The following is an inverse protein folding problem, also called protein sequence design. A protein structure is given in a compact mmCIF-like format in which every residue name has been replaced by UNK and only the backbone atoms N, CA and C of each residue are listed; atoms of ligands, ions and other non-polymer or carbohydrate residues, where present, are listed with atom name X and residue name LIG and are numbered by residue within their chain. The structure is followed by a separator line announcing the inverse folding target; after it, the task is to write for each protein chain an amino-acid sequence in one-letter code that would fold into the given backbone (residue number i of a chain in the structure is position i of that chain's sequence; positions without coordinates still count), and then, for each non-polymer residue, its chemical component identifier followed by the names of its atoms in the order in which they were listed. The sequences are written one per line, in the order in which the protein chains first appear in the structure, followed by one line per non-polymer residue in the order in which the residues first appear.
data_IF_981485713683
#
_entry.id   IF_981485713683
#
_cell.length_a   1.000
_cell.length_b   1.000
_cell.length_c   1.000
_cell.angle_alpha   90.00
_cell.angle_beta   90.00
_cell.angle_gamma   90.00
#
_symmetry.space_group_name_H-M   'P 1'
#
loop_
_entity.id
_entity.type
_entity.pdbx_description
1 polymer ?
#
# COMPACT_ATOMS: atom_id res chain seq x y z
N UNK A 1 11.97 -23.98 -13.62
CA UNK A 1 10.88 -24.62 -12.91
C UNK A 1 10.61 -25.90 -12.61
N UNK A 2 10.54 -26.27 -10.88
CA UNK A 2 10.39 -27.37 -10.62
C UNK A 2 9.60 -27.69 -9.96
N UNK A 3 8.24 -28.17 -11.06
CA UNK A 3 8.16 -29.73 -10.77
C UNK A 3 7.42 -30.02 -9.25
N UNK A 4 6.26 -30.23 -9.44
CA UNK A 4 5.38 -31.16 -8.53
C UNK A 4 6.15 -32.13 -7.08
N UNK A 5 5.79 -31.62 -5.80
CA UNK A 5 5.29 -32.83 -4.99
C UNK A 5 6.10 -32.98 -3.61
N UNK A 6 6.83 -31.82 -3.18
CA UNK A 6 7.79 -31.88 -1.81
C UNK A 6 6.47 -31.89 -1.03
N UNK A 7 6.43 -33.25 -0.74
CA UNK A 7 5.55 -33.65 0.96
C UNK A 7 6.38 -33.02 1.73
N UNK A 8 6.86 -32.09 2.25
CA UNK A 8 7.83 -32.14 3.87
C UNK A 8 7.42 -33.53 4.52
N UNK A 9 8.34 -34.19 5.57
CA UNK A 9 8.55 -34.84 6.36
C UNK A 9 7.81 -34.23 7.68
N UNK A 10 6.36 -34.27 7.90
CA UNK A 10 5.34 -34.36 8.72
C UNK A 10 6.21 -34.39 10.11
N UNK A 11 6.72 -33.83 11.04
CA UNK A 11 7.22 -34.09 11.90
C UNK A 11 6.10 -35.18 13.28
N UNK A 12 7.10 -36.02 13.75
CA UNK A 12 6.26 -36.85 14.43
C UNK A 12 4.70 -36.68 15.73
N UNK A 13 5.38 -35.30 16.12
CA UNK A 13 4.86 -34.15 16.94
C UNK A 13 3.66 -33.79 16.17
N UNK A 14 3.56 -33.02 14.79
CA UNK A 14 2.82 -32.83 14.24
C UNK A 14 1.35 -33.66 13.76
N UNK A 15 1.98 -34.81 13.18
CA UNK A 15 1.00 -35.80 13.01
C UNK A 15 0.15 -36.21 14.39
N UNK A 16 0.87 -36.46 15.45
CA UNK A 16 0.10 -36.66 17.09
C UNK A 16 -1.00 -35.57 16.50
N UNK A 17 -0.53 -34.38 16.73
CA UNK A 17 -1.80 -32.99 17.06
C UNK A 17 -2.18 -32.93 16.20
N UNK A 18 -2.50 -33.44 15.46
CA UNK A 18 -3.56 -33.65 13.82
C UNK A 18 -4.47 -34.37 14.52
N UNK A 19 -3.64 -35.18 14.74
CA UNK A 19 -4.58 -37.16 14.84
C UNK A 19 -5.28 -36.47 16.58
N UNK A 20 -5.13 -35.84 17.18
CA UNK A 20 -5.86 -35.25 18.71
C UNK A 20 -6.95 -34.08 18.53
N UNK A 21 -6.18 -33.09 17.24
CA UNK A 21 -7.44 -31.81 17.13
C UNK A 21 -8.34 -32.72 16.25
N UNK A 22 -8.20 -33.68 15.36
CA UNK A 22 -9.48 -34.13 14.61
C UNK A 22 -10.15 -34.74 15.54
N UNK A 23 -9.79 -35.74 16.52
CA UNK A 23 -10.67 -36.82 17.13
C UNK A 23 -11.04 -35.61 18.34
N UNK A 24 -11.14 -34.41 18.54
CA UNK A 24 -11.58 -33.50 19.27
C UNK A 24 -12.74 -32.52 18.48
N UNK A 25 -12.57 -32.24 17.56
CA UNK A 25 -13.29 -31.71 16.11
C UNK A 25 -14.65 -33.29 16.31
N UNK A 26 -14.40 -34.21 15.67
CA UNK A 26 -15.07 -34.89 15.73
C UNK A 26 -16.03 -35.50 17.01
N UNK A 27 -15.43 -35.37 18.33
CA UNK A 27 -16.37 -35.59 19.16
C UNK A 27 -16.71 -34.34 19.77
N UNK A 28 -16.80 -33.03 18.85
CA UNK A 28 -17.83 -31.92 19.51
C UNK A 28 -16.89 -31.22 20.15
N UNK A 29 -15.49 -31.36 21.09
CA UNK A 29 -15.11 -30.67 22.25
C UNK A 29 -14.72 -29.40 21.73
N UNK A 30 -14.59 -28.91 20.74
CA UNK A 30 -14.11 -27.55 20.35
C UNK A 30 -15.75 -26.82 19.68
N UNK A 31 -16.83 -26.99 19.79
CA UNK A 31 -17.73 -26.49 20.20
C UNK A 31 -18.25 -25.94 21.24
N UNK A 32 -18.98 -24.91 21.05
CA UNK A 32 -18.71 -23.64 22.27
C UNK A 32 -17.56 -23.53 23.09
N UNK A 33 -16.62 -23.42 22.36
CA UNK A 33 -15.53 -22.77 23.05
C UNK A 33 -15.84 -21.11 23.91
N UNK A 34 -15.55 -21.10 25.42
CA UNK A 34 -15.70 -19.92 25.71
C UNK A 34 -15.32 -18.23 24.77
N UNK A 35 -16.26 -17.92 24.25
CA UNK A 35 -15.63 -16.74 23.02
C UNK A 35 -15.80 -17.22 22.14
N UNK A 36 -16.45 -18.17 21.45
CA UNK A 36 -16.79 -18.29 20.02
C UNK A 36 -17.99 -17.62 19.57
N UNK A 37 -17.58 -16.78 18.57
CA UNK A 37 -18.51 -15.81 17.90
C UNK A 37 -18.47 -14.55 18.33
N UNK A 38 -17.79 -14.63 19.46
CA UNK A 38 -17.34 -13.20 19.67
C UNK A 38 -16.09 -12.38 19.41
N UNK A 39 -16.13 -10.88 18.68
CA UNK A 39 -15.18 -10.23 18.27
C UNK A 39 -13.65 -10.61 19.30
N UNK A 40 -12.93 -11.05 18.95
CA UNK A 40 -11.77 -10.88 19.92
C UNK A 40 -11.22 -9.35 19.85
N UNK A 41 -11.42 -9.41 21.49
CA UNK A 41 -11.16 -8.12 22.18
C UNK A 41 -9.55 -8.12 21.84
N UNK A 42 -8.54 -7.64 21.21
CA UNK A 42 -7.17 -7.64 20.88
C UNK A 42 -6.90 -6.09 21.96
N UNK A 43 -6.39 -5.99 23.01
CA UNK A 43 -5.56 -5.27 23.69
C UNK A 43 -4.22 -5.07 23.25
N UNK A 44 -3.84 -4.26 22.74
CA UNK A 44 -2.30 -3.66 22.14
C UNK A 44 -1.50 -4.32 22.49
N UNK A 45 -1.41 -4.60 23.47
CA UNK A 45 -0.79 -5.25 25.10
C UNK A 45 -0.82 -6.39 25.54
N UNK A 46 -1.47 -6.78 24.97
CA UNK A 46 -2.11 -8.62 25.53
C UNK A 46 -0.54 -9.42 25.70
N UNK A 47 -0.01 -9.52 24.85
CA UNK A 47 1.12 -10.17 24.39
C UNK A 47 2.33 -10.11 25.94
N UNK A 48 1.94 -9.16 26.87
CA UNK A 48 2.45 -8.81 28.00
C UNK A 48 1.76 -9.67 29.30
N UNK A 49 2.61 -10.09 30.18
CA UNK A 49 1.87 -10.42 31.29
C UNK A 49 1.14 -9.17 32.25
N UNK A 50 0.02 -9.77 32.92
CA UNK A 50 -0.77 -8.85 33.20
C UNK A 50 0.10 -7.26 34.38
N UNK A 51 1.20 -8.22 34.96
CA UNK A 51 1.82 -7.45 35.75
C UNK A 51 2.91 -6.51 35.16
N UNK A 52 3.50 -6.41 33.98
CA UNK A 52 3.96 -5.95 33.26
C UNK A 52 3.33 -4.79 32.43
N UNK A 53 1.98 -4.88 32.29
CA UNK A 53 1.25 -4.24 31.26
C UNK A 53 0.85 -2.44 31.99
N UNK A 54 1.14 -2.58 33.46
CA UNK A 54 0.91 -1.37 34.19
C UNK A 54 2.09 -0.12 33.85
N UNK A 55 3.03 -0.79 34.03
CA UNK A 55 4.78 -0.54 34.04
C UNK A 55 5.09 -0.17 32.78
N UNK A 56 4.55 -0.96 31.47
CA UNK A 56 4.53 -0.41 30.20
C UNK A 56 3.69 0.34 29.90
N UNK A 57 2.82 0.41 29.77
CA UNK A 57 1.66 1.67 29.80
C UNK A 57 2.09 2.75 30.19
N UNK A 58 2.75 3.06 31.71
CA UNK A 58 3.38 4.13 32.51
C UNK A 58 4.40 4.64 31.54
N UNK A 59 5.17 3.68 31.52
CA UNK A 59 6.91 4.23 30.80
C UNK A 59 6.52 4.61 29.19
N UNK A 60 5.67 3.82 28.71
CA UNK A 60 5.26 4.21 27.46
C UNK A 60 4.68 5.99 27.55
N UNK A 61 3.28 6.14 28.03
CA UNK A 61 3.31 7.36 28.39
C UNK A 61 4.12 8.50 28.88
N UNK A 62 4.62 8.32 30.26
CA UNK A 62 6.42 8.55 30.30
C UNK A 62 7.23 8.65 28.91
N UNK A 63 6.81 8.27 28.30
CA UNK A 63 8.39 8.78 26.95
C UNK A 63 9.61 7.58 27.47
N UNK A 64 9.44 6.41 27.75
CA UNK A 64 10.28 5.84 28.56
C UNK A 64 10.16 4.45 28.02
N UNK A 65 10.15 4.03 26.65
CA UNK A 65 10.40 3.19 25.92
C UNK A 65 11.74 2.74 25.36
N UNK A 66 12.14 1.29 25.57
CA UNK A 66 13.17 1.06 24.49
C UNK A 66 13.30 1.57 23.42
N UNK A 67 14.46 2.05 22.70
CA UNK A 67 14.66 3.09 21.47
C UNK A 67 13.99 2.12 20.18
N UNK A 68 14.22 0.41 20.39
CA UNK A 68 13.71 -0.30 19.57
C UNK A 68 12.05 -0.25 19.45
N UNK A 69 11.45 -0.38 20.31
CA UNK A 69 10.09 -0.05 20.17
C UNK A 69 9.89 1.22 19.78
N UNK A 70 10.18 2.05 19.92
CA UNK A 70 9.80 3.56 19.27
C UNK A 70 10.32 3.67 18.11
N UNK A 71 11.14 2.92 17.31
CA UNK A 71 11.72 2.69 15.87
C UNK A 71 10.52 1.91 15.19
N UNK A 72 10.28 0.99 15.84
CA UNK A 72 9.10 0.00 15.77
C UNK A 72 7.03 0.87 15.43
N UNK A 73 7.46 1.70 15.95
CA UNK A 73 5.90 2.30 16.45
C UNK A 73 6.11 3.45 14.80
N UNK A 74 7.46 3.96 15.05
CA UNK A 74 7.80 4.93 13.76
C UNK A 74 7.73 4.29 12.58
N UNK A 75 8.53 3.05 12.23
CA UNK A 75 8.27 2.45 11.31
C UNK A 75 6.74 2.12 10.84
N UNK A 76 5.85 1.79 11.83
CA UNK A 76 4.21 1.69 11.61
C UNK A 76 3.84 2.87 11.04
N UNK A 77 3.63 3.52 12.06
CA UNK A 77 3.19 5.21 11.28
C UNK A 77 3.54 5.56 9.83
N UNK A 78 4.60 5.35 9.28
CA UNK A 78 5.49 5.50 8.03
C UNK A 78 4.64 4.64 6.79
N UNK A 79 4.47 3.85 7.14
CA UNK A 79 3.50 2.47 6.52
C UNK A 79 2.24 2.72 6.33
N UNK A 80 1.55 3.36 7.28
CA UNK A 80 -0.10 3.77 8.15
C UNK A 80 -0.57 5.03 7.12
N UNK A 81 0.81 6.24 7.07
CA UNK A 81 0.78 7.06 6.31
C UNK A 81 1.14 6.78 4.77
N UNK A 82 2.07 5.73 4.25
CA UNK A 82 2.26 5.61 3.35
C UNK A 82 0.73 5.00 2.14
N UNK A 83 0.13 4.24 2.89
CA UNK A 83 -0.97 3.70 2.36
C UNK A 83 -2.34 4.54 2.60
N UNK A 84 -2.32 5.90 3.40
CA UNK A 84 -3.57 6.60 3.43
C UNK A 84 -2.96 7.34 2.17
N UNK A 85 -1.91 7.44 1.62
CA UNK A 85 -1.70 8.48 0.60
C UNK A 85 -2.00 7.80 -0.51
N UNK A 86 -1.41 6.71 -0.83
CA UNK A 86 -1.83 5.80 -1.59
C UNK A 86 -3.49 5.73 -2.34
N UNK A 87 -4.45 5.79 -1.05
CA UNK A 87 -5.78 5.68 -1.00
C UNK A 87 -6.23 7.29 -1.75
N UNK A 88 -5.56 8.13 -1.00
CA UNK A 88 -5.81 9.23 -1.53
C UNK A 88 -5.24 9.79 -3.15
N UNK A 89 -4.38 9.23 -3.68
CA UNK A 89 -3.43 8.75 -4.77
C UNK A 89 -4.72 8.57 -5.83
N UNK A 90 -5.27 7.17 -5.46
CA UNK A 90 -6.15 6.58 -5.89
C UNK A 90 -7.58 7.56 -6.19
N UNK A 91 -8.00 7.70 -5.12
CA UNK A 91 -9.59 9.05 -5.31
C UNK A 91 -9.27 9.82 -6.67
N UNK A 92 -8.37 10.75 -6.33
CA UNK A 92 -7.80 11.97 -7.20
C UNK A 92 -8.05 11.26 -8.31
N UNK A 93 -6.65 10.13 -8.54
CA UNK A 93 -6.16 9.60 -10.26
C UNK A 93 -7.88 9.02 -11.04
N UNK A 94 -8.58 8.30 -10.13
CA UNK A 94 -10.28 8.02 -10.25
C UNK A 94 -11.09 9.34 -10.72
N UNK A 95 -10.75 10.29 -10.59
CA UNK A 95 -11.34 11.70 -10.62
C UNK A 95 -11.35 12.24 -11.75
N UNK A 96 -9.66 12.62 -11.91
CA UNK A 96 -9.22 13.52 -12.92
C UNK A 96 -9.59 11.81 -14.23
N UNK A 97 -9.38 10.49 -14.06
CA UNK A 97 -9.54 9.84 -15.35
C UNK A 97 -11.14 9.96 -15.95
N UNK A 98 -12.36 9.99 -14.99
CA UNK A 98 -13.36 10.34 -14.95
C UNK A 98 -13.65 11.65 -16.28
N UNK A 99 -13.29 12.78 -15.31
CA UNK A 99 -13.42 13.73 -16.10
C UNK A 99 -13.03 13.89 -17.07
N UNK A 100 -11.44 13.62 -17.91
CA UNK A 100 -10.66 13.54 -18.83
C UNK A 100 -11.55 12.42 -19.88
N UNK A 101 -12.09 11.30 -19.56
CA UNK A 101 -13.23 10.59 -20.40
C UNK A 101 -14.29 11.03 -20.93
N UNK A 102 -14.69 12.27 -20.23
CA UNK A 102 -16.24 12.66 -20.24
C UNK A 102 -15.87 14.10 -21.26
N UNK A 103 -14.75 14.72 -21.17
CA UNK A 103 -14.17 15.70 -21.79
C UNK A 103 -13.84 14.72 -23.20
N UNK A 104 -13.57 14.20 -23.22
CA UNK A 104 -13.31 13.41 -24.82
C UNK A 104 -14.27 12.84 -25.55
N UNK A 105 -14.89 12.25 -24.71
CA UNK A 105 -16.41 12.00 -24.91
C UNK A 105 -16.92 13.05 -26.08
N UNK A 106 -16.75 14.37 -24.81
CA UNK A 106 -17.84 15.59 -25.24
C UNK A 106 -16.62 16.39 -26.75
N UNK A 107 -15.51 15.84 -27.02
CA UNK A 107 -14.78 16.38 -27.94
C UNK A 107 -15.34 15.87 -29.12
N UNK A 108 -14.91 14.75 -29.09
CA UNK A 108 -15.60 13.69 -30.40
C UNK A 108 -17.02 13.81 -30.85
N UNK A 109 -17.84 13.75 -29.90
CA UNK A 109 -19.17 13.72 -30.42
C UNK A 109 -19.38 14.97 -30.78
N UNK A 110 -18.87 16.04 -30.40
CA UNK A 110 -18.93 17.61 -30.91
C UNK A 110 -18.03 17.57 -32.55
N UNK A 111 -17.19 16.90 -32.91
CA UNK A 111 -16.15 16.86 -33.91
C UNK A 111 -17.56 15.71 -35.04
N UNK A 112 -18.01 14.76 -34.59
CA UNK A 112 -19.03 13.77 -35.43
C UNK A 112 -20.32 14.74 -36.10
N UNK A 113 -20.35 15.57 -35.21
CA UNK A 113 -21.26 16.95 -35.61
C UNK A 113 -21.21 18.43 -36.39
N UNK A 114 -19.72 18.08 -36.51
CA UNK A 114 -19.46 18.91 -37.50
C UNK A 114 -19.33 20.14 -36.35
N UNK A 115 -19.15 20.71 -35.05
CA UNK A 115 -19.27 21.67 -34.46
C UNK A 115 -17.51 22.20 -34.17
N UNK A 116 -17.64 23.46 -33.70
CA UNK A 116 -16.23 23.55 -33.98
C UNK A 116 -15.81 23.37 -32.27
N UNK A 117 -15.00 22.86 -32.26
CA UNK A 117 -14.40 22.51 -30.35
C UNK A 117 -13.49 22.76 -30.15
N UNK A 118 -12.55 23.81 -30.16
CA UNK A 118 -11.72 24.62 -30.09
C UNK A 118 -11.57 24.49 -28.42
N UNK A 119 -12.70 25.03 -27.69
CA UNK A 119 -12.58 25.56 -26.38
C UNK A 119 -12.15 24.53 -25.33
N UNK A 120 -12.90 22.87 -25.85
CA UNK A 120 -12.69 22.39 -25.14
C UNK A 120 -11.55 20.92 -25.12
N UNK A 121 -10.97 21.28 -26.56
CA UNK A 121 -9.81 20.86 -26.78
C UNK A 121 -8.69 21.16 -25.95
N UNK A 122 -8.70 22.57 -26.12
CA UNK A 122 -7.63 23.14 -25.36
C UNK A 122 -7.83 22.75 -23.77
N UNK A 123 -8.90 22.61 -22.86
CA UNK A 123 -9.73 22.34 -21.75
C UNK A 123 -8.87 21.04 -21.25
N UNK A 124 -9.34 19.64 -22.15
CA UNK A 124 -8.56 18.81 -22.50
C UNK A 124 -6.83 18.52 -22.27
N UNK A 125 -6.30 19.06 -23.33
CA UNK A 125 -4.89 19.30 -23.17
C UNK A 125 -4.37 19.99 -21.98
N UNK A 126 -4.71 20.77 -21.38
CA UNK A 126 -4.81 21.22 -19.94
C UNK A 126 -4.44 20.21 -19.06
N UNK A 127 -5.87 19.43 -18.87
CA UNK A 127 -6.42 18.73 -18.12
C UNK A 127 -5.46 17.12 -17.69
N UNK A 128 -5.40 16.80 -19.35
CA UNK A 128 -3.85 16.15 -19.27
C UNK A 128 -2.31 16.20 -19.02
N UNK A 129 -2.11 17.56 -19.02
CA UNK A 129 -0.56 17.59 -18.53
C UNK A 129 -0.74 17.76 -16.61
N UNK A 130 -1.97 18.21 -17.04
CA UNK A 130 -2.40 18.57 -15.26
C UNK A 130 -2.18 16.87 -14.23
N UNK A 131 -2.74 16.11 -15.57
CA UNK A 131 -2.83 14.41 -14.71
C UNK A 131 -1.19 13.86 -14.95
N UNK A 132 -0.72 14.08 -15.78
CA UNK A 132 0.88 13.56 -16.42
C UNK A 132 1.52 14.14 -14.83
N UNK A 133 1.15 15.31 -14.77
CA UNK A 133 2.10 16.37 -13.90
C UNK A 133 1.51 15.73 -12.40
N UNK A 134 0.40 15.28 -12.03
CA UNK A 134 0.33 15.05 -10.65
C UNK A 134 0.57 13.07 -10.70
N UNK A 135 0.51 12.65 -11.28
CA UNK A 135 1.09 11.20 -11.91
C UNK A 135 2.53 11.20 -11.29
N UNK A 136 2.86 12.02 -11.66
CA UNK A 136 4.96 12.27 -11.24
C UNK A 136 4.78 12.81 -10.14
N UNK A 137 4.45 13.75 -9.36
CA UNK A 137 4.52 14.22 -8.04
C UNK A 137 3.61 13.40 -7.03
N UNK A 138 2.65 12.15 -7.61
CA UNK A 138 2.72 10.99 -6.80
C UNK A 138 3.41 9.75 -6.60
N UNK A 139 4.06 9.82 -8.11
CA UNK A 139 5.18 8.77 -7.65
C UNK A 139 6.59 9.10 -6.78
N UNK A 140 7.21 10.28 -7.19
CA UNK A 140 8.08 10.80 -6.57
C UNK A 140 8.12 10.91 -4.87
N UNK A 141 6.42 11.46 -4.68
CA UNK A 141 5.99 11.29 -3.38
C UNK A 141 6.35 9.90 -2.66
N UNK A 142 5.87 8.81 -3.43
CA UNK A 142 5.88 7.34 -2.91
C UNK A 142 7.32 6.52 -2.74
N UNK A 143 7.68 7.15 -3.82
CA UNK A 143 9.27 6.81 -3.50
C UNK A 143 10.15 7.35 -2.42
N UNK A 144 9.88 8.67 -1.88
CA UNK A 144 10.41 9.48 -0.49
C UNK A 144 10.17 8.91 0.33
N UNK A 145 8.82 8.21 0.42
CA UNK A 145 8.23 7.52 1.73
C UNK A 145 8.79 6.28 1.99
N UNK A 146 8.91 5.82 0.95
CA UNK A 146 9.21 4.38 1.13
C UNK A 146 11.16 4.11 1.33
N UNK A 147 11.32 5.44 1.08
CA UNK A 147 12.84 5.81 1.81
C UNK A 147 13.24 5.68 2.99
N UNK A 148 11.71 6.53 3.14
CA UNK A 148 11.94 6.62 5.35
C UNK A 148 11.26 5.45 5.77
N UNK A 149 10.50 4.44 5.03
CA UNK A 149 10.48 3.56 6.02
C UNK A 149 11.33 2.26 5.73
N UNK A 150 12.31 2.45 5.41
CA UNK A 150 13.43 1.76 4.93
C UNK A 150 14.34 1.94 6.12
N UNK A 151 14.82 2.93 5.84
CA UNK A 151 15.63 4.03 6.83
C UNK A 151 14.97 3.45 8.43
N UNK A 152 13.91 3.77 8.34
CA UNK A 152 13.60 3.31 9.68
C UNK A 152 13.56 1.64 10.01
N UNK A 153 13.54 0.89 9.01
CA UNK A 153 13.62 -0.40 9.66
C UNK A 153 15.05 -1.37 9.18
N UNK A 154 15.70 0.05 8.85
CA UNK A 154 17.62 -0.57 8.90
C UNK A 154 17.97 0.10 10.02
N UNK A 155 17.25 1.00 10.41
CA UNK A 155 17.94 1.15 11.93
C UNK A 155 17.39 0.58 13.17
N UNK A 156 15.72 0.01 12.63
CA UNK A 156 15.21 -1.03 13.87
C UNK A 156 16.01 -2.33 13.90
N UNK A 157 16.65 -3.04 12.75
CA UNK A 157 17.67 -4.10 12.57
C UNK A 157 18.75 -3.98 13.07
N UNK A 158 19.31 -2.54 13.06
CA UNK A 158 21.10 -2.10 13.86
C UNK A 158 20.24 -2.28 15.41
N UNK A 159 19.64 -1.33 15.64
CA UNK A 159 19.36 -1.48 17.11
C UNK A 159 19.07 -2.51 18.21
N UNK A 160 17.92 -3.08 16.95
CA UNK A 160 17.97 -4.95 17.34
C UNK A 160 18.83 -5.99 17.74
N UNK A 161 19.90 -5.65 16.60
CA UNK A 161 20.91 -6.81 16.46
C UNK A 161 21.84 -5.98 17.54
N UNK A 162 22.06 -4.56 18.19
CA UNK A 162 23.05 -4.48 19.67
C UNK A 162 22.80 -5.24 20.52
N UNK A 163 20.88 -4.94 20.73
CA UNK A 163 20.47 -5.25 22.16
C UNK A 163 20.19 -6.41 22.31
N UNK A 164 19.57 -7.54 21.21
CA UNK A 164 19.71 -8.89 21.37
C UNK A 164 21.54 -9.57 21.59
N UNK A 165 22.46 -8.81 20.92
CA UNK A 165 23.54 -9.29 21.33
C UNK A 165 23.97 -9.56 23.12
N UNK A 166 23.20 -8.25 23.72
CA UNK A 166 23.24 -7.73 25.02
C UNK A 166 22.28 -8.81 26.18
N UNK A 167 21.11 -9.46 25.78
CA UNK A 167 19.88 -9.77 26.48
C UNK A 167 19.13 -10.49 26.14
N UNK A 168 18.73 -12.01 26.73
CA UNK A 168 18.51 -13.56 26.55
C UNK A 168 16.94 -13.28 26.23
N UNK A 169 16.30 -12.19 26.03
CA UNK A 169 14.84 -12.54 26.28
C UNK A 169 14.10 -12.01 24.48
N UNK A 170 14.70 -13.46 23.93
CA UNK A 170 14.00 -13.74 22.48
C UNK A 170 12.39 -13.98 22.48
N UNK A 171 11.66 -13.13 21.92
CA UNK A 171 10.47 -12.89 20.96
C UNK A 171 10.60 -12.10 19.93
N UNK A 172 10.68 -13.62 18.66
CA UNK A 172 11.24 -13.15 17.19
C UNK A 172 10.99 -11.98 16.87
N UNK A 173 11.37 -11.85 16.02
CA UNK A 173 11.12 -10.39 14.65
C UNK A 173 9.46 -10.07 14.43
N UNK A 174 8.94 -9.85 14.62
CA UNK A 174 7.44 -9.64 13.84
C UNK A 174 7.81 -9.34 12.32
N UNK A 175 7.48 -11.21 11.86
CA UNK A 175 7.44 -10.88 10.20
C UNK A 175 6.55 -9.47 9.58
N UNK A 176 5.25 -9.10 10.57
CA UNK A 176 4.54 -8.07 9.70
C UNK A 176 5.36 -6.66 9.89
N UNK A 177 6.86 -6.22 10.46
CA UNK A 177 7.61 -5.77 10.52
C UNK A 177 8.38 -5.35 9.26
N UNK A 178 8.36 -6.33 8.40
CA UNK A 178 9.45 -6.47 7.09
C UNK A 178 9.34 -5.28 6.26
N UNK A 179 10.14 -4.25 6.38
CA UNK A 179 9.81 -3.36 5.20
C UNK A 179 8.96 -4.00 3.91
N UNK A 180 7.97 -2.95 3.39
CA UNK A 180 7.80 -3.53 2.29
C UNK A 180 8.46 -3.57 0.88
N UNK A 181 8.31 -4.55 0.43
CA UNK A 181 8.98 -4.53 -1.20
C UNK A 181 8.61 -3.30 -2.34
N UNK A 182 9.87 -2.62 -1.98
CA UNK A 182 9.43 -1.30 -3.22
C UNK A 182 9.27 -1.33 -4.52
N UNK A 183 9.47 -2.70 -5.12
CA UNK A 183 8.86 -2.58 -6.26
C UNK A 183 7.18 -3.21 -6.62
N UNK A 184 7.07 -3.97 -5.44
CA UNK A 184 5.59 -4.04 -5.58
C UNK A 184 4.48 -3.08 -4.92
N UNK A 185 5.11 -1.96 -4.08
CA UNK A 185 4.46 -1.05 -4.03
C UNK A 185 4.60 0.45 -5.00
N UNK A 186 5.97 0.33 -5.97
CA UNK A 186 5.62 0.75 -7.08
C UNK A 186 4.88 0.31 -8.26
N UNK A 187 4.92 -1.31 -8.46
CA UNK A 187 3.84 -1.64 -9.32
C UNK A 187 2.42 -1.16 -9.55
N UNK A 188 1.79 -1.79 -7.51
CA UNK A 188 0.52 -1.31 -7.42
C UNK A 188 0.59 0.50 -7.45
N UNK A 189 1.48 1.57 -7.18
CA UNK A 189 1.22 2.96 -7.32
C UNK A 189 0.95 3.14 -9.33
N UNK A 190 1.48 2.25 -10.07
CA UNK A 190 1.80 2.28 -11.17
C UNK A 190 0.38 2.05 -12.27
N UNK A 191 -0.46 0.67 -11.75
CA UNK A 191 -1.60 0.26 -11.62
C UNK A 191 -2.67 1.13 -11.44
N UNK A 192 -2.66 1.91 -10.54
CA UNK A 192 -3.40 3.22 -9.82
C UNK A 192 -3.70 4.10 -11.44
N UNK A 193 -2.46 4.54 -11.97
CA UNK A 193 -3.08 5.01 -12.88
C UNK A 193 -3.07 4.60 -14.36
N UNK A 194 -4.34 4.00 -14.66
CA UNK A 194 -4.72 3.11 -15.48
C UNK A 194 -4.01 4.14 -17.32
N UNK A 195 -3.71 3.63 -18.10
CA UNK A 195 -3.14 4.07 -18.89
C UNK A 195 -4.38 4.36 -20.26
N UNK A 196 -4.33 5.88 -20.07
CA UNK A 196 -4.99 6.57 -20.98
C UNK A 196 -5.04 6.16 -22.31
N UNK A 197 -5.98 5.83 -23.20
CA UNK A 197 -6.27 5.37 -24.40
C UNK A 197 -5.53 6.21 -25.08
N UNK A 198 -4.71 5.31 -26.53
CA UNK A 198 -4.54 5.69 -27.12
C UNK A 198 -4.92 6.99 -28.49
N UNK A 199 -6.14 7.50 -28.27
CA UNK A 199 -7.05 8.46 -28.43
C UNK A 199 -6.78 9.59 -27.85
N UNK A 200 -6.81 9.49 -26.22
CA UNK A 200 -6.60 11.10 -25.10
C UNK A 200 -4.99 11.14 -25.55
N UNK A 201 -4.27 10.19 -26.16
CA UNK A 201 -2.61 10.80 -26.04
C UNK A 201 -2.43 11.67 -27.75
N UNK A 202 -3.58 10.97 -28.49
CA UNK A 202 -2.92 11.24 -30.01
C UNK A 202 -3.44 13.25 -30.00
N UNK A 203 -4.86 12.99 -29.21
CA UNK A 203 -4.92 14.73 -29.17
C UNK A 203 -3.69 15.95 -28.66
N UNK A 204 -3.18 15.51 -27.92
CA UNK A 204 -2.15 16.20 -27.40
C UNK A 204 -0.61 16.66 -28.02
N UNK A 205 -0.45 15.53 -28.75
CA UNK A 205 0.48 15.90 -30.00
C UNK A 205 0.03 16.26 -31.45
N UNK A 206 -1.27 17.21 -31.44
CA UNK A 206 -1.67 17.37 -32.61
C UNK A 206 -1.98 18.57 -33.13
N UNK A 207 -1.71 19.62 -32.35
CA UNK A 207 -1.49 21.23 -32.05
C UNK A 207 0.06 21.39 -32.49
N UNK A 208 0.84 21.36 -33.36
CA UNK A 208 1.28 21.91 -34.21
C UNK A 208 1.11 23.36 -34.55
N UNK A 209 1.83 24.88 -34.34
CA UNK A 209 0.36 25.78 -34.41
C UNK A 209 1.55 26.33 -35.81
N UNK A 210 1.29 25.78 -37.00
CA UNK A 210 1.37 26.00 -38.20
C UNK A 210 0.89 25.89 -39.22
N UNK A 211 -0.08 26.38 -40.27
CA UNK A 211 0.08 27.47 -40.71
C UNK A 211 -1.44 28.47 -41.35
N UNK A 212 -1.03 29.55 -40.61
CA UNK A 212 -2.60 30.31 -41.34
C UNK A 212 -1.92 31.70 -41.97
N UNK A 213 -1.13 31.35 -43.74
CA UNK A 213 -0.54 32.19 -44.12
C UNK A 213 -0.56 31.48 -45.66
N UNK A 214 -1.42 31.52 -46.17
CA UNK A 214 -1.62 31.25 -47.75
C UNK A 214 -3.22 30.39 -48.56
N UNK A 215 -4.04 31.26 -48.18
CA UNK A 215 -5.63 31.43 -49.14
C UNK A 215 -5.41 32.84 -49.00
N UNK A 216 -5.38 33.75 -49.53
CA UNK A 216 -5.47 34.80 -50.16
C UNK A 216 -4.61 35.20 -51.93
N UNK A 217 -4.61 34.92 -52.52
CA UNK A 217 -4.78 35.15 -54.36
C UNK A 217 -5.09 34.30 -54.97
#
# INVERSE_FOLDING_TARGET
MPRSGETQPVRAIEWIAEQRIREAIEAGKLNNLPGAGKPLRLESDCHLPPELRLAYTVLRNAGFLPPVIELRRKAEQEMEGLEHYLQTCQRYAAQYCAEIRKLAQKVETARDRGKRVSTDEEKLSRMLEAYASFRERCRQAVVERLERVRSCVDELQREWLRESSRKAFAHGVDLSLLAPDPDKVLARVESLFAPLEPEDRRQGDGLQPEDRSQRRT
#
